data_IF_737679601747
#
_entry.id   IF_737679601747
#
_cell.length_a   1.000
_cell.length_b   1.000
_cell.length_c   1.000
_cell.angle_alpha   90.00
_cell.angle_beta   90.00
_cell.angle_gamma   90.00
#
_symmetry.space_group_name_H-M   'P 1'
#
loop_
_entity.id
_entity.type
_entity.pdbx_description
1 polymer ?
#
# COMPACT_ATOMS: atom_id res chain seq x y z
N UNK A 1 -13.15 -48.41 -15.10
CA UNK A 1 -12.34 -47.18 -14.98
C UNK A 1 -11.55 -46.84 -16.18
N UNK A 2 -11.53 -46.06 -17.01
CA UNK A 2 -11.47 -45.75 -18.57
C UNK A 2 -10.34 -44.77 -18.54
N UNK A 3 -9.14 -45.49 -18.95
CA UNK A 3 -8.11 -44.80 -18.21
C UNK A 3 -7.68 -44.27 -19.36
N UNK A 4 -7.68 -44.16 -20.77
CA UNK A 4 -7.38 -43.54 -21.92
C UNK A 4 -8.34 -42.10 -21.93
N UNK A 5 -9.76 -42.11 -21.42
CA UNK A 5 -10.53 -41.15 -21.27
C UNK A 5 -10.05 -40.27 -20.08
N UNK A 6 -9.71 -40.51 -18.82
CA UNK A 6 -8.85 -39.67 -17.69
C UNK A 6 -7.89 -39.33 -17.86
N UNK A 7 -6.92 -39.68 -19.10
CA UNK A 7 -5.12 -39.55 -19.41
C UNK A 7 -5.59 -38.41 -20.38
N UNK A 8 -6.83 -38.43 -21.52
CA UNK A 8 -7.12 -37.51 -22.45
C UNK A 8 -7.64 -36.17 -21.78
N UNK A 9 -7.89 -36.20 -20.84
CA UNK A 9 -9.21 -35.39 -19.96
C UNK A 9 -8.10 -34.37 -18.95
N UNK A 10 -6.86 -35.22 -18.43
CA UNK A 10 -5.60 -34.56 -17.83
C UNK A 10 -4.45 -33.93 -18.36
N UNK A 11 -4.58 -34.92 -19.72
CA UNK A 11 -3.64 -33.51 -20.47
C UNK A 11 -4.30 -32.62 -21.29
N UNK A 12 -5.81 -32.45 -21.67
CA UNK A 12 -6.54 -31.15 -21.69
C UNK A 12 -6.36 -30.06 -20.69
N UNK A 13 -6.80 -30.42 -20.09
CA UNK A 13 -6.53 -29.73 -18.40
C UNK A 13 -5.08 -29.38 -18.25
N UNK A 14 -3.49 -29.70 -18.32
CA UNK A 14 -2.59 -28.91 -18.30
C UNK A 14 -2.28 -27.88 -19.85
N UNK A 15 -2.90 -28.29 -21.04
CA UNK A 15 -3.06 -27.66 -21.40
C UNK A 15 -3.66 -26.59 -21.68
N UNK A 16 -4.98 -26.15 -21.36
CA UNK A 16 -5.86 -25.23 -20.71
C UNK A 16 -5.00 -24.93 -19.76
N UNK A 17 -4.48 -25.19 -18.73
CA UNK A 17 -3.77 -24.40 -17.83
C UNK A 17 -2.40 -23.66 -18.22
N UNK A 18 -2.05 -24.04 -19.19
CA UNK A 18 -0.50 -23.39 -19.95
C UNK A 18 -1.03 -22.23 -20.95
N UNK A 19 -2.23 -22.55 -21.61
CA UNK A 19 -2.97 -21.42 -22.59
C UNK A 19 -3.45 -20.21 -22.07
N UNK A 20 -3.60 -20.25 -19.95
CA UNK A 20 -3.57 -19.34 -19.71
C UNK A 20 -2.59 -18.75 -18.95
N UNK A 21 -1.25 -19.02 -19.12
CA UNK A 21 0.04 -18.85 -18.73
C UNK A 21 0.36 -18.89 -17.10
N UNK A 22 -0.83 -19.92 -16.79
CA UNK A 22 -0.28 -20.09 -15.72
C UNK A 22 0.25 -21.27 -14.84
N UNK A 23 1.13 -21.29 -14.23
CA UNK A 23 1.70 -22.62 -13.38
C UNK A 23 1.04 -23.64 -12.54
N UNK A 24 0.85 -24.74 -12.91
CA UNK A 24 0.28 -25.78 -12.12
C UNK A 24 0.61 -26.57 -11.57
N UNK A 25 0.85 -27.48 -10.24
CA UNK A 25 1.38 -28.39 -9.67
C UNK A 25 0.89 -29.82 -10.78
N UNK A 26 -0.25 -30.01 -11.37
CA UNK A 26 0.20 -30.73 -12.93
C UNK A 26 0.85 -30.96 -13.87
N UNK A 27 1.70 -29.97 -13.57
CA UNK A 27 2.89 -29.21 -14.90
C UNK A 27 4.25 -29.88 -14.32
N UNK A 28 4.27 -29.33 -12.97
CA UNK A 28 5.70 -29.20 -12.53
C UNK A 28 5.35 -29.79 -11.38
N UNK A 29 5.73 -31.11 -10.66
CA UNK A 29 5.03 -31.29 -8.68
C UNK A 29 5.89 -30.70 -7.81
N UNK A 30 5.48 -30.60 -6.87
CA UNK A 30 6.00 -29.68 -5.80
C UNK A 30 7.30 -29.75 -5.32
N UNK A 31 7.41 -30.85 -5.37
CA UNK A 31 8.95 -31.84 -5.21
C UNK A 31 10.08 -30.80 -6.40
N UNK A 32 9.45 -31.08 -7.80
CA UNK A 32 10.61 -31.26 -8.74
C UNK A 32 10.46 -29.18 -9.02
N UNK A 33 10.16 -28.79 -8.73
CA UNK A 33 9.73 -26.76 -8.72
C UNK A 33 10.66 -26.62 -6.86
N UNK A 34 10.26 -27.40 -6.33
CA UNK A 34 11.52 -27.18 -5.27
C UNK A 34 13.33 -27.28 -5.19
N UNK A 35 13.34 -28.56 -5.78
CA UNK A 35 14.74 -28.53 -6.37
C UNK A 35 15.04 -27.55 -7.82
N UNK A 36 14.41 -27.44 -8.18
CA UNK A 36 14.82 -26.07 -9.57
C UNK A 36 14.92 -25.07 -8.53
N UNK A 37 14.34 -24.17 -7.84
CA UNK A 37 14.48 -23.30 -7.08
C UNK A 37 15.41 -23.11 -6.33
N UNK A 38 15.70 -24.37 -5.52
CA UNK A 38 17.48 -24.54 -4.97
C UNK A 38 17.79 -24.28 -5.69
N UNK A 39 18.54 -25.06 -7.21
CA UNK A 39 19.43 -25.17 -7.61
C UNK A 39 20.05 -23.63 -8.55
N UNK A 40 18.00 -23.15 -8.47
CA UNK A 40 18.35 -21.67 -9.32
C UNK A 40 19.24 -20.70 -8.14
N UNK A 41 18.74 -20.46 -7.09
CA UNK A 41 18.80 -20.40 -6.27
C UNK A 41 20.10 -19.77 -5.68
N UNK A 42 21.09 -21.12 -5.58
CA UNK A 42 22.64 -21.52 -5.99
C UNK A 42 23.47 -20.86 -6.88
N UNK A 43 22.42 -20.72 -8.24
CA UNK A 43 23.46 -20.11 -8.93
C UNK A 43 23.28 -18.57 -9.18
N UNK A 44 22.10 -17.87 -8.21
CA UNK A 44 22.54 -16.71 -8.21
C UNK A 44 23.01 -15.38 -7.68
N UNK A 45 23.50 -14.57 -8.19
CA UNK A 45 24.38 -13.69 -7.37
C UNK A 45 24.22 -13.34 -6.42
N UNK A 46 25.53 -12.66 -5.60
CA UNK A 46 25.11 -12.10 -3.83
C UNK A 46 24.16 -11.05 -4.18
N UNK A 47 23.50 -10.53 -5.49
CA UNK A 47 22.59 -9.52 -5.56
C UNK A 47 21.08 -9.57 -5.34
N UNK A 48 21.03 -10.68 -6.03
CA UNK A 48 19.65 -11.44 -6.18
C UNK A 48 18.90 -12.58 -5.73
N UNK A 49 17.94 -12.32 -5.31
CA UNK A 49 17.27 -13.79 -4.29
C UNK A 49 15.85 -13.81 -5.03
N UNK A 50 15.02 -14.97 -4.59
CA UNK A 50 13.81 -14.98 -5.05
C UNK A 50 13.08 -14.76 -4.30
N UNK A 51 12.08 -14.15 -4.39
CA UNK A 51 10.97 -14.05 -3.50
C UNK A 51 10.13 -15.46 -2.91
N UNK A 52 10.14 -15.02 -1.88
CA UNK A 52 9.76 -15.82 -0.65
C UNK A 52 10.72 -16.90 -0.91
N UNK A 53 10.03 -18.18 0.03
CA UNK A 53 10.47 -19.59 0.65
C UNK A 53 10.39 -20.91 0.45
N UNK A 54 11.21 -21.32 -0.85
CA UNK A 54 10.82 -22.06 -1.40
C UNK A 54 10.82 -24.03 -0.51
N UNK A 55 11.34 -23.16 0.91
CA UNK A 55 11.14 -24.74 1.77
C UNK A 55 9.81 -24.71 2.58
N UNK A 56 9.48 -23.17 2.99
CA UNK A 56 8.36 -23.14 3.89
C UNK A 56 6.93 -23.15 3.31
N UNK A 57 6.94 -22.77 1.80
CA UNK A 57 5.65 -21.81 1.02
C UNK A 57 5.61 -22.17 -0.33
N UNK A 58 6.25 -23.47 -1.14
CA UNK A 58 6.13 -23.45 -2.42
C UNK A 58 4.88 -23.28 -3.07
N UNK A 59 3.53 -23.54 -2.34
CA UNK A 59 2.01 -23.05 -2.50
C UNK A 59 1.89 -21.39 -3.50
N UNK A 60 3.10 -21.02 -2.43
CA UNK A 60 2.98 -19.37 -3.18
C UNK A 60 3.48 -19.26 -4.68
N UNK A 61 4.74 -19.97 -4.98
CA UNK A 61 5.29 -19.57 -6.15
C UNK A 61 4.52 -20.12 -7.65
N UNK A 62 3.15 -21.24 -7.18
CA UNK A 62 2.01 -21.47 -8.30
C UNK A 62 1.39 -20.12 -8.40
N UNK A 63 1.22 -19.08 -7.77
CA UNK A 63 0.34 -18.15 -7.56
C UNK A 63 0.49 -17.06 -8.37
N UNK A 64 2.36 -16.31 -8.51
CA UNK A 64 3.13 -15.71 -9.16
C UNK A 64 3.82 -16.20 -10.13
N UNK A 65 3.78 -17.02 -10.85
CA UNK A 65 4.68 -17.77 -11.07
C UNK A 65 3.78 -18.00 -12.58
N UNK A 66 4.03 -16.97 -13.32
CA UNK A 66 4.11 -17.24 -15.20
C UNK A 66 4.64 -18.30 -16.10
N UNK A 67 3.61 -18.45 -16.96
CA UNK A 67 4.31 -19.40 -18.23
C UNK A 67 3.97 -19.34 -19.58
N UNK A 68 4.95 -19.58 -20.79
CA UNK A 68 4.15 -19.14 -22.09
C UNK A 68 4.69 -20.16 -22.62
N UNK A 69 3.95 -20.67 -23.69
CA UNK A 69 4.11 -21.91 -24.45
C UNK A 69 4.65 -21.65 -25.78
N UNK A 70 5.36 -22.78 -26.27
CA UNK A 70 6.05 -21.69 -27.54
C UNK A 70 5.64 -23.92 -28.20
N UNK A 71 5.22 -24.03 -29.49
CA UNK A 71 5.09 -24.94 -29.87
C UNK A 71 6.58 -25.04 -31.50
N UNK A 72 7.35 -26.03 -31.51
CA UNK A 72 8.79 -26.04 -31.97
C UNK A 72 8.58 -27.34 -32.27
N UNK A 73 7.79 -27.51 -33.86
CA UNK A 73 8.02 -28.97 -34.82
C UNK A 73 7.03 -30.02 -34.38
N UNK A 74 7.75 -30.88 -33.02
CA UNK A 74 7.43 -31.95 -32.81
C UNK A 74 7.61 -31.63 -31.05
N UNK A 75 7.73 -30.69 -30.39
CA UNK A 75 7.84 -30.14 -28.67
C UNK A 75 6.97 -29.19 -28.23
N UNK A 76 7.16 -29.19 -27.35
CA UNK A 76 5.97 -28.23 -26.47
C UNK A 76 7.35 -27.68 -25.68
N UNK A 77 7.11 -26.09 -25.80
CA UNK A 77 8.33 -25.75 -25.04
C UNK A 77 7.48 -24.75 -24.01
N UNK A 78 7.80 -25.18 -22.40
CA UNK A 78 6.98 -24.25 -21.50
C UNK A 78 8.39 -23.46 -21.08
N UNK A 79 8.46 -22.43 -21.18
CA UNK A 79 8.58 -21.02 -20.72
C UNK A 79 8.32 -20.28 -19.29
N UNK A 80 9.06 -20.89 -17.96
CA UNK A 80 8.75 -20.34 -16.69
C UNK A 80 9.24 -18.88 -16.79
N UNK A 81 8.82 -17.96 -15.77
CA UNK A 81 9.17 -16.65 -15.55
C UNK A 81 9.21 -16.42 -14.03
N UNK A 82 10.91 -16.40 -13.44
CA UNK A 82 10.80 -16.22 -12.32
C UNK A 82 11.56 -15.18 -12.06
N UNK A 83 10.25 -14.24 -11.24
CA UNK A 83 10.77 -12.77 -10.65
C UNK A 83 11.85 -12.75 -9.79
N UNK A 84 12.69 -12.28 -10.18
CA UNK A 84 13.71 -11.77 -9.16
C UNK A 84 14.08 -10.49 -8.40
N UNK A 85 14.02 -10.32 -7.09
CA UNK A 85 14.06 -9.42 -6.67
C UNK A 85 15.62 -8.58 -6.33
N UNK A 86 16.12 -7.46 -6.53
CA UNK A 86 17.50 -6.88 -5.93
C UNK A 86 17.50 -6.86 -4.45
N UNK A 87 18.22 -6.75 -3.95
CA UNK A 87 18.51 -7.09 -2.39
C UNK A 87 19.69 -5.94 -2.14
N UNK A 88 20.00 -4.81 -3.25
CA UNK A 88 20.79 -3.84 -3.11
C UNK A 88 20.38 -2.82 -2.10
N UNK A 89 19.16 -2.31 -2.40
CA UNK A 89 18.68 -1.86 -1.24
C UNK A 89 17.57 -2.48 -1.13
N UNK A 90 16.95 -2.00 -0.08
CA UNK A 90 15.40 -2.04 0.31
C UNK A 90 15.00 -0.54 0.61
N UNK A 91 13.25 -0.86 0.22
CA UNK A 91 12.84 0.36 0.71
C UNK A 91 11.35 0.29 1.21
N UNK A 92 10.75 1.17 2.27
CA UNK A 92 10.12 1.62 2.90
C UNK A 92 9.17 2.42 2.16
N UNK A 93 8.06 1.66 1.55
CA UNK A 93 6.41 3.10 1.41
C UNK A 93 6.22 3.82 2.51
N UNK A 94 5.88 4.69 2.39
CA UNK A 94 4.98 5.55 3.03
C UNK A 94 3.76 6.25 2.05
N UNK A 95 3.27 6.43 3.09
CA UNK A 95 2.00 6.88 2.24
C UNK A 95 1.81 8.27 3.33
N UNK A 96 1.38 9.40 2.32
CA UNK A 96 1.34 10.93 2.74
C UNK A 96 0.24 11.19 3.44
N UNK A 97 -0.19 11.94 4.44
CA UNK A 97 -1.22 12.30 4.85
C UNK A 97 -1.26 14.26 4.63
N UNK A 98 -1.72 14.61 4.15
CA UNK A 98 -1.76 16.31 3.45
C UNK A 98 -2.60 16.57 4.39
N UNK A 99 -2.59 16.64 6.32
CA UNK A 99 -3.57 17.21 6.70
C UNK A 99 -4.34 18.26 6.49
N UNK A 100 -5.42 19.17 6.41
CA UNK A 100 -5.38 20.86 6.32
C UNK A 100 -4.97 20.98 8.15
N UNK A 101 -5.00 22.76 7.82
CA UNK A 101 -4.78 23.16 8.84
C UNK A 101 -5.96 24.58 9.10
N UNK A 102 -6.42 24.58 9.83
CA UNK A 102 -7.38 25.91 10.02
C UNK A 102 -6.79 26.69 10.18
N UNK A 103 -7.46 27.94 9.52
CA UNK A 103 -6.67 29.47 9.31
C UNK A 103 -7.96 30.53 9.51
N UNK A 104 -8.10 31.71 10.71
CA UNK A 104 -8.60 33.02 10.51
C UNK A 104 -8.39 33.78 9.89
N UNK A 105 -8.65 34.20 8.74
CA UNK A 105 -8.41 35.28 7.37
C UNK A 105 -9.21 36.53 8.17
N UNK A 106 -8.57 37.22 8.87
CA UNK A 106 -9.25 38.49 9.70
C UNK A 106 -9.35 39.31 8.44
N UNK A 107 -10.66 39.56 7.37
CA UNK A 107 -10.46 40.13 6.94
C UNK A 107 -11.93 41.55 7.45
N UNK A 108 -11.44 42.59 7.51
CA UNK A 108 -11.73 43.84 8.02
C UNK A 108 -13.17 44.02 7.57
N UNK A 109 -13.96 43.86 6.73
CA UNK A 109 -14.98 44.10 6.23
C UNK A 109 -16.14 42.97 5.74
N UNK A 110 -15.60 41.41 6.03
CA UNK A 110 -16.67 40.08 5.56
C UNK A 110 -16.62 39.47 6.66
N UNK A 111 -18.22 38.42 6.98
CA UNK A 111 -18.14 37.36 7.57
C UNK A 111 -16.81 36.71 7.70
N UNK A 112 -16.33 35.92 8.75
CA UNK A 112 -15.41 35.27 9.18
C UNK A 112 -15.83 34.14 8.22
N UNK A 113 -15.05 33.46 6.95
CA UNK A 113 -15.10 32.22 6.49
C UNK A 113 -13.84 30.98 6.77
N UNK A 114 -14.36 29.99 6.96
CA UNK A 114 -13.79 29.47 7.48
C UNK A 114 -12.76 28.56 6.56
N UNK A 115 -11.63 28.81 6.75
CA UNK A 115 -10.90 28.73 5.89
C UNK A 115 -9.70 27.67 6.10
N UNK A 116 -9.16 27.29 5.32
CA UNK A 116 -7.91 25.41 5.52
C UNK A 116 -7.32 25.83 4.81
N UNK A 117 -5.43 25.30 5.37
CA UNK A 117 -4.52 25.34 4.13
C UNK A 117 -3.97 24.01 4.58
N UNK A 118 -3.14 23.94 3.56
CA UNK A 118 -2.75 22.51 2.78
C UNK A 118 -1.57 22.75 2.64
N UNK A 119 -0.49 21.88 2.29
CA UNK A 119 0.61 22.01 1.15
C UNK A 119 -0.03 21.20 -0.20
N UNK A 120 0.94 21.96 -1.03
CA UNK A 120 1.03 20.80 -2.57
C UNK A 120 2.18 20.48 -2.79
N UNK A 121 1.67 18.98 -2.59
CA UNK A 121 2.58 17.86 -2.51
C UNK A 121 2.62 17.14 -3.75
N UNK A 122 3.86 17.10 -4.60
CA UNK A 122 4.17 16.40 -5.94
C UNK A 122 3.50 15.08 -5.83
N UNK A 123 3.56 14.54 -4.65
CA UNK A 123 3.10 13.06 -4.85
C UNK A 123 2.61 12.78 -3.31
N UNK A 124 1.60 11.50 -3.30
CA UNK A 124 0.51 10.99 -2.32
C UNK A 124 1.53 10.19 -1.48
N UNK A 125 2.42 9.10 -2.24
CA UNK A 125 3.01 8.40 -1.66
C UNK A 125 4.68 8.05 -2.12
N UNK A 126 5.38 7.96 -1.08
CA UNK A 126 7.18 7.51 -1.84
C UNK A 126 7.23 6.08 -1.20
N UNK A 127 8.41 5.83 -1.97
CA UNK A 127 9.13 4.91 -1.11
C UNK A 127 10.72 5.35 -0.98
N UNK A 128 11.52 5.08 0.42
CA UNK A 128 12.80 5.65 0.69
C UNK A 128 13.69 4.37 1.18
N UNK A 129 15.00 4.41 1.12
CA UNK A 129 15.49 3.71 1.28
C UNK A 129 15.80 3.64 2.68
N UNK A 130 16.32 2.32 3.85
CA UNK A 130 16.32 2.77 5.03
C UNK A 130 17.11 3.64 5.71
N UNK A 131 18.51 4.25 4.86
CA UNK A 131 18.93 4.91 5.42
C UNK A 131 18.22 7.28 4.87
N UNK A 132 17.09 6.95 4.33
CA UNK A 132 16.22 8.11 3.46
C UNK A 132 17.33 8.92 2.80
N UNK A 133 17.96 8.32 2.13
CA UNK A 133 19.06 8.88 1.72
C UNK A 133 18.99 9.12 -0.13
N UNK A 134 17.69 7.92 -0.38
CA UNK A 134 17.14 8.06 -1.59
C UNK A 134 15.77 7.51 -1.91
N UNK A 135 14.72 7.54 -2.55
CA UNK A 135 13.55 8.30 -2.77
C UNK A 135 12.89 7.60 -4.07
N UNK A 136 11.82 7.48 -4.52
CA UNK A 136 11.11 6.87 -5.42
C UNK A 136 9.31 8.01 -4.80
N UNK A 137 9.29 8.33 -6.39
CA UNK A 137 7.57 8.65 -5.83
C UNK A 137 6.74 7.93 -6.94
N UNK A 138 5.89 7.44 -5.98
CA UNK A 138 5.31 6.12 -6.75
C UNK A 138 3.69 6.37 -7.35
N UNK A 139 3.91 5.98 -8.07
CA UNK A 139 1.92 6.54 -8.91
C UNK A 139 1.36 5.15 -8.17
N UNK A 140 0.11 5.73 -8.66
CA UNK A 140 -1.28 4.95 -7.64
C UNK A 140 -1.13 3.62 -8.12
N UNK A 141 -1.06 3.32 -9.48
CA UNK A 141 -0.75 1.89 -10.28
C UNK A 141 -0.08 0.77 -10.04
N UNK A 142 1.48 1.38 -9.17
CA UNK A 142 2.59 0.93 -8.49
C UNK A 142 1.94 0.56 -7.33
N UNK A 143 1.67 1.09 -6.74
CA UNK A 143 0.85 1.06 -5.13
C UNK A 143 -0.12 -0.24 -5.30
N UNK A 144 -0.95 -0.25 -6.37
CA UNK A 144 -2.75 -0.66 -6.57
C UNK A 144 -1.49 -2.47 -6.93
N UNK A 145 -0.59 -2.32 -7.69
CA UNK A 145 -0.04 -3.58 -7.62
C UNK A 145 0.84 -4.27 -6.16
N UNK A 146 1.50 -3.36 -5.56
CA UNK A 146 1.94 -3.44 -4.37
C UNK A 146 1.00 -4.11 -3.46
N UNK A 147 -0.25 -3.52 -3.44
CA UNK A 147 -1.17 -3.38 -2.18
C UNK A 147 -1.89 -5.19 -2.38
N UNK A 148 -1.57 -5.92 -3.29
CA UNK A 148 -2.60 -6.96 -3.72
C UNK A 148 -1.64 -8.29 -2.54
N UNK A 149 -2.89 -9.12 -1.39
CA UNK A 149 -1.88 -9.87 -0.98
C UNK A 149 -1.85 -11.37 -0.93
N UNK A 150 -2.09 -11.60 -2.34
CA UNK A 150 -1.52 -12.38 -3.08
C UNK A 150 0.01 -12.70 -3.74
N UNK A 151 0.76 -10.76 -3.46
CA UNK A 151 2.06 -10.70 -4.45
C UNK A 151 2.91 -10.56 -2.79
N UNK A 152 3.79 -11.42 -2.74
CA UNK A 152 4.88 -11.29 -2.03
C UNK A 152 5.87 -10.23 -2.09
N UNK A 153 6.28 -9.50 -3.03
CA UNK A 153 6.59 -8.54 -4.22
C UNK A 153 5.47 -7.38 -4.76
N UNK A 154 6.89 -6.58 -5.18
CA UNK A 154 6.06 -5.32 -6.04
C UNK A 154 7.01 -4.68 -7.30
N UNK A 155 6.54 -4.81 -8.12
CA UNK A 155 6.99 -4.31 -9.72
C UNK A 155 7.19 -2.90 -9.57
N UNK A 156 8.03 -2.10 -9.39
CA UNK A 156 8.16 -0.84 -9.08
C UNK A 156 9.05 -0.05 -10.34
N UNK A 157 8.32 0.72 -11.14
CA UNK A 157 9.47 1.11 -12.59
C UNK A 157 9.70 2.57 -12.44
N UNK A 158 9.28 3.18 -10.94
CA UNK A 158 9.91 4.24 -10.54
C UNK A 158 11.43 4.88 -10.46
N UNK A 159 11.45 5.61 -10.95
CA UNK A 159 13.26 5.85 -10.94
C UNK A 159 13.82 6.69 -9.60
N UNK A 160 14.68 6.08 -8.76
CA UNK A 160 15.47 5.87 -8.02
C UNK A 160 16.26 7.15 -7.98
N UNK A 161 16.17 8.66 -7.03
CA UNK A 161 16.55 9.83 -6.61
C UNK A 161 17.15 9.68 -5.75
N UNK A 162 18.13 11.03 -5.39
CA UNK A 162 19.19 11.37 -4.32
C UNK A 162 18.38 12.17 -3.75
N UNK A 163 17.82 12.19 -2.09
CA UNK A 163 17.75 13.35 -1.16
C UNK A 163 18.38 14.75 -1.14
N UNK A 164 19.54 14.47 -1.09
CA UNK A 164 20.16 15.59 -1.29
C UNK A 164 19.98 16.58 -2.14
N UNK A 165 19.61 16.39 -3.66
CA UNK A 165 19.37 16.75 -4.55
C UNK A 165 17.74 17.12 -4.57
N UNK A 166 16.94 16.21 -4.23
CA UNK A 166 15.83 16.61 -4.46
C UNK A 166 14.65 18.87 -4.08
N UNK A 167 14.30 18.67 -4.68
CA UNK A 167 13.70 20.16 -4.56
C UNK A 167 12.44 19.82 -4.41
N UNK A 168 12.10 19.20 -4.07
CA UNK A 168 10.23 18.47 -4.43
C UNK A 168 9.87 18.80 -2.72
N UNK A 169 8.81 19.76 -2.72
CA UNK A 169 8.16 20.13 -0.96
C UNK A 169 8.02 18.46 0.01
N UNK A 170 7.18 17.68 -0.67
CA UNK A 170 7.01 16.59 -0.12
C UNK A 170 8.31 16.01 0.78
N UNK A 171 9.47 15.55 -0.15
CA UNK A 171 10.81 15.10 -0.03
C UNK A 171 11.05 16.05 1.51
N UNK A 172 11.13 17.00 1.01
CA UNK A 172 12.20 18.72 2.12
C UNK A 172 10.94 18.07 3.23
N UNK A 173 9.92 18.05 3.38
CA UNK A 173 9.21 17.38 4.60
C UNK A 173 9.11 16.47 5.58
N UNK A 174 9.62 15.66 4.21
CA UNK A 174 9.72 13.78 4.45
C UNK A 174 11.24 13.82 5.71
N UNK A 175 12.01 14.77 5.05
CA UNK A 175 13.89 14.52 5.34
C UNK A 175 13.63 15.46 6.28
N UNK A 176 12.74 16.31 6.73
CA UNK A 176 12.92 17.26 8.22
C UNK A 176 13.72 18.28 7.26
N UNK A 177 13.88 18.55 6.49
CA UNK A 177 15.11 19.79 6.33
C UNK A 177 14.90 21.08 6.25
N UNK A 178 15.57 22.00 6.86
CA UNK A 178 14.90 23.59 7.59
C UNK A 178 14.60 24.36 5.93
N UNK A 179 15.05 24.30 4.65
CA UNK A 179 14.52 24.97 3.66
C UNK A 179 13.04 24.45 2.62
N UNK A 180 12.29 23.29 3.77
CA UNK A 180 10.82 22.98 3.27
C UNK A 180 9.72 24.15 2.94
N UNK A 181 10.32 25.08 3.64
CA UNK A 181 9.51 26.44 3.87
C UNK A 181 9.48 27.56 2.73
N UNK A 182 10.71 27.28 1.96
CA UNK A 182 10.60 28.31 0.74
C UNK A 182 10.49 27.17 -0.76
N UNK A 183 10.29 25.88 -0.34
CA UNK A 183 10.15 24.38 -1.14
C UNK A 183 8.27 24.23 -1.54
N UNK A 184 8.04 24.32 -0.52
CA UNK A 184 6.31 24.05 -0.08
C UNK A 184 5.53 25.50 -0.54
N UNK A 185 4.52 25.11 -1.13
CA UNK A 185 3.34 26.02 -1.49
C UNK A 185 2.18 25.90 -1.01
N UNK A 186 1.45 27.06 -0.17
CA UNK A 186 0.28 26.59 0.73
C UNK A 186 -0.67 27.16 0.09
N UNK A 187 -1.75 26.00 -0.49
CA UNK A 187 -2.64 26.02 -0.82
C UNK A 187 -4.29 26.49 0.76
N UNK A 188 -4.60 27.42 -0.26
CA UNK A 188 -6.00 28.22 1.20
C UNK A 188 -7.10 27.74 -0.20
N UNK A 189 -8.19 26.90 1.01
CA UNK A 189 -9.55 26.40 0.47
C UNK A 189 -10.29 27.48 1.40
N UNK A 190 -11.10 28.41 0.83
CA UNK A 190 -12.41 29.02 1.68
C UNK A 190 -13.26 28.34 1.14
N UNK A 191 -14.38 28.70 2.68
CA UNK A 191 -15.78 28.10 2.70
C UNK A 191 -15.44 26.66 3.12
N UNK A 192 -14.71 25.99 3.54
CA UNK A 192 -14.63 24.84 4.63
C UNK A 192 -15.69 24.29 5.32
N UNK A 193 -16.07 23.52 5.91
CA UNK A 193 -16.73 22.64 6.98
C UNK A 193 -15.99 22.11 8.01
N UNK A 194 -16.00 22.82 8.95
CA UNK A 194 -15.42 22.24 10.07
C UNK A 194 -16.04 22.19 11.10
N UNK A 195 -15.95 21.07 12.13
CA UNK A 195 -14.58 20.35 12.04
C UNK A 195 -15.20 19.17 11.13
N UNK A 196 -13.48 18.54 10.39
CA UNK A 196 -13.36 17.81 9.27
C UNK A 196 -12.79 16.26 9.64
N UNK A 197 -12.87 15.20 8.87
CA UNK A 197 -12.32 14.19 9.44
C UNK A 197 -11.55 13.77 8.19
N UNK A 198 -10.62 13.07 8.32
CA UNK A 198 -9.63 12.22 7.32
C UNK A 198 -9.42 10.81 7.93
N UNK A 199 -9.77 9.90 6.92
CA UNK A 199 -9.48 8.64 7.45
C UNK A 199 -8.04 8.50 7.28
N UNK A 200 -6.93 7.66 7.93
CA UNK A 200 -5.60 7.66 7.72
C UNK A 200 -5.43 6.33 7.21
N UNK A 201 -5.54 5.30 8.31
CA UNK A 201 -5.59 4.09 8.00
C UNK A 201 -6.06 3.20 9.65
N UNK A 202 -6.21 1.95 9.63
CA UNK A 202 -6.37 0.97 10.42
C UNK A 202 -7.58 1.33 11.77
N UNK A 203 -8.26 2.42 11.46
CA UNK A 203 -9.12 2.83 12.28
C UNK A 203 -8.95 3.93 12.79
N UNK A 204 -7.45 4.56 12.19
CA UNK A 204 -7.47 6.09 12.68
C UNK A 204 -7.83 7.28 11.84
N UNK A 205 -8.32 7.81 12.61
CA UNK A 205 -8.72 9.35 11.81
C UNK A 205 -7.95 10.73 12.15
N UNK A 206 -8.14 11.25 11.54
CA UNK A 206 -7.11 12.88 11.79
C UNK A 206 -8.86 13.73 11.49
N UNK A 207 -8.83 14.25 13.08
CA UNK A 207 -10.08 15.73 12.99
C UNK A 207 -9.23 16.48 13.04
N UNK A 208 -9.42 17.67 11.98
CA UNK A 208 -8.87 18.89 12.27
C UNK A 208 -10.23 19.79 12.84
N UNK A 209 -10.01 20.81 13.80
CA UNK A 209 -10.85 22.14 14.55
C UNK A 209 -10.36 23.23 14.22
N UNK A 210 -11.52 24.00 14.24
CA UNK A 210 -10.50 25.30 14.48
C UNK A 210 -10.02 25.58 16.04
N UNK A 211 -8.83 26.41 15.99
CA UNK A 211 -7.50 26.96 16.81
C UNK A 211 -8.63 26.82 18.18
N UNK A 212 -9.54 27.42 18.75
CA UNK A 212 -10.23 27.92 19.53
C UNK A 212 -11.66 27.62 19.97
N UNK A 213 -12.07 25.95 19.48
CA UNK A 213 -13.11 25.37 19.61
C UNK A 213 -12.72 24.07 20.39
N UNK A 214 -12.74 23.66 21.41
CA UNK A 214 -12.86 22.16 21.88
C UNK A 214 -13.73 21.17 21.50
N UNK A 215 -14.09 20.24 21.07
CA UNK A 215 -15.00 19.68 20.86
C UNK A 215 -14.57 18.08 21.09
N UNK A 216 -16.03 17.84 22.26
CA UNK A 216 -16.12 16.59 22.87
C UNK A 216 -16.34 15.52 21.55
N UNK A 217 -15.82 14.15 21.49
CA UNK A 217 -16.11 13.34 20.43
C UNK A 217 -16.98 11.82 21.50
N UNK A 218 -18.26 11.59 21.40
CA UNK A 218 -18.73 10.39 22.49
C UNK A 218 -18.16 9.29 21.62
N UNK A 219 -17.52 8.14 21.66
CA UNK A 219 -17.03 7.06 21.16
C UNK A 219 -18.27 5.81 21.91
N UNK A 220 -19.07 5.39 20.84
CA UNK A 220 -20.10 4.49 21.27
C UNK A 220 -19.51 2.84 20.91
N UNK A 221 -19.98 1.86 21.52
CA UNK A 221 -19.76 0.62 20.87
C UNK A 221 -20.83 -0.18 20.81
N UNK A 222 -21.06 -1.07 20.22
CA UNK A 222 -22.44 -2.12 20.62
C UNK A 222 -22.66 -2.38 22.05
N UNK A 223 -22.03 -2.54 22.39
CA UNK A 223 -22.34 -3.10 24.02
C UNK A 223 -22.13 -1.79 25.06
N UNK A 224 -21.26 -0.81 25.14
CA UNK A 224 -21.48 0.06 26.02
C UNK A 224 -20.78 1.88 25.29
N UNK A 225 -21.20 2.86 26.42
CA UNK A 225 -20.28 4.23 26.36
C UNK A 225 -19.14 4.17 26.22
N UNK A 226 -18.12 4.18 25.83
CA UNK A 226 -16.53 4.27 25.97
C UNK A 226 -16.16 5.26 25.77
N UNK A 227 -16.06 6.24 26.98
CA UNK A 227 -15.35 7.41 27.20
C UNK A 227 -15.54 8.98 26.09
N UNK A 228 -15.30 9.91 26.79
CA UNK A 228 -15.28 11.23 26.20
C UNK A 228 -13.46 11.37 25.68
N UNK A 229 -13.16 11.82 24.31
CA UNK A 229 -12.35 12.12 23.53
C UNK A 229 -12.63 13.68 23.62
N UNK A 230 -11.01 13.86 24.33
CA UNK A 230 -10.85 15.23 23.90
C UNK A 230 -10.20 15.65 22.54
N UNK A 231 -10.46 16.20 21.67
CA UNK A 231 -9.93 16.58 20.51
C UNK A 231 -9.70 17.88 20.69
N UNK A 232 -8.06 18.35 20.59
CA UNK A 232 -7.42 19.64 20.70
C UNK A 232 -7.13 19.67 19.51
N UNK A 233 -6.97 21.33 19.10
CA UNK A 233 -6.56 22.03 17.88
C UNK A 233 -5.50 22.07 17.89
N UNK A 234 -5.28 22.26 16.28
CA UNK A 234 -5.68 22.07 15.28
C UNK A 234 -6.23 20.77 14.58
N UNK A 235 -5.82 19.79 15.39
CA UNK A 235 -5.58 18.64 14.55
C UNK A 235 -5.46 17.95 15.38
N UNK A 236 -6.12 16.61 15.70
CA UNK A 236 -6.07 15.34 16.72
C UNK A 236 -6.44 14.02 16.00
N UNK A 237 -5.81 13.08 15.99
CA UNK A 237 -5.49 11.99 15.38
C UNK A 237 -6.36 10.97 17.06
N UNK A 238 -7.47 10.37 16.18
CA UNK A 238 -8.52 9.92 16.89
C UNK A 238 -8.07 7.76 16.61
N UNK A 239 -7.98 7.08 17.43
CA UNK A 239 -8.22 5.76 17.35
C UNK A 239 -9.46 5.60 17.48
N UNK A 240 -10.21 4.81 16.23
CA UNK A 240 -11.23 3.85 16.92
C UNK A 240 -10.84 2.42 17.14
N UNK A 241 -11.60 2.15 18.38
CA UNK A 241 -11.43 0.63 18.58
C UNK A 241 -12.04 -0.24 17.76
N UNK A 242 -12.05 -1.32 16.88
CA UNK A 242 -13.06 -2.06 15.80
C UNK A 242 -14.47 -2.38 16.40
N UNK A 243 -15.15 -1.71 15.47
CA UNK A 243 -17.14 -1.62 15.51
C UNK A 243 -17.24 -0.37 16.51
N UNK A 244 -16.04 0.95 17.07
CA UNK A 244 -17.03 1.92 17.55
C UNK A 244 -17.32 2.54 16.04
N UNK A 245 -18.36 3.33 16.77
CA UNK A 245 -18.81 4.51 16.27
C UNK A 245 -18.25 5.81 17.21
N UNK A 246 -17.95 7.28 16.68
CA UNK A 246 -17.36 8.31 17.14
C UNK A 246 -18.60 9.34 16.55
N UNK A 247 -18.91 9.89 17.58
CA UNK A 247 -20.37 11.10 17.42
C UNK A 247 -20.11 12.49 18.18
N UNK A 248 -20.55 13.55 17.63
CA UNK A 248 -20.12 14.54 18.00
C UNK A 248 -21.50 15.33 16.91
N UNK A 249 -21.79 17.24 17.64
CA UNK A 249 -22.40 17.05 16.93
C UNK A 249 -22.63 17.84 15.72
N UNK A 250 -21.37 17.83 15.24
CA UNK A 250 -20.96 18.19 13.97
C UNK A 250 -20.47 17.23 12.92
N UNK A 251 -20.31 15.97 13.25
CA UNK A 251 -19.59 14.85 12.63
C UNK A 251 -19.74 13.81 13.37
N UNK A 252 -19.71 13.00 12.12
CA UNK A 252 -19.77 11.21 12.79
C UNK A 252 -18.24 10.50 12.17
N UNK A 253 -17.59 9.62 12.91
CA UNK A 253 -16.44 9.34 12.26
C UNK A 253 -17.22 7.53 12.63
N UNK A 254 -17.02 6.71 11.41
CA UNK A 254 -17.60 5.89 11.02
C UNK A 254 -16.83 4.43 11.40
N UNK A 255 -17.01 3.05 11.95
CA UNK A 255 -16.60 2.08 12.31
C UNK A 255 -16.22 1.15 11.05
N UNK A 256 -14.60 1.16 11.31
CA UNK A 256 -13.86 0.43 10.42
C UNK A 256 -14.00 -0.97 10.97
N UNK A 257 -14.45 -1.76 9.02
CA UNK A 257 -14.86 -3.35 9.73
C UNK A 257 -13.84 -3.54 8.58
N UNK A 258 -12.54 -4.30 9.13
CA UNK A 258 -11.38 -5.12 8.51
C UNK A 258 -11.69 -6.23 9.07
N UNK A 259 -12.58 -7.50 8.01
CA UNK A 259 -12.15 -8.78 7.56
C UNK A 259 -10.72 -8.63 7.57
N UNK A 260 -10.24 -9.13 8.39
CA UNK A 260 -8.68 -10.33 8.55
C UNK A 260 -9.68 -11.45 8.06
N UNK A 261 -9.05 -11.92 6.63
CA UNK A 261 -9.50 -12.99 6.05
C UNK A 261 -8.19 -13.73 6.91
N UNK A 262 -8.49 -14.66 8.25
CA UNK A 262 -8.03 -15.31 8.42
C UNK A 262 -7.21 -17.02 7.64
N UNK A 263 -7.73 -17.07 6.31
CA UNK A 263 -6.76 -17.71 5.60
C UNK A 263 -5.88 -17.64 5.66
N UNK A 264 -4.78 -18.42 6.48
CA UNK A 264 -3.66 -18.60 6.18
C UNK A 264 -3.14 -19.50 7.64
N UNK A 265 -3.38 -20.63 7.95
CA UNK A 265 -2.45 -21.50 8.26
C UNK A 265 -2.01 -22.61 7.48
#
# INVERSE_FOLDING_TARGET
MNIAGDYLNHLQLQLNMLSLGHMSPSLISPGNLRVLLTDIKRRLTATLKIPGDEIKIIWNFYKFLTCSTVLDENRIIIIITLPLLDIRDSYAIYKIHNLPVPTKVTDKNSDSSDMVTQYELEAAVIAANQEKTKFMLLSTQEIDKCSNPFVIFSEIKSPVYPVNLSKLCVIALFANKENWKTRCTVKVRPNTVLPMATYLTDSMWAVTILMNLESQLDVMTKKNMLTDQIINPPTAIINLKRTCTATSDHLTLLPTYQMKSTFLT
#
